data_IF_951993849555
#
_entry.id   IF_951993849555
#
_cell.length_a   1.000
_cell.length_b   1.000
_cell.length_c   1.000
_cell.angle_alpha   90.00
_cell.angle_beta   90.00
_cell.angle_gamma   90.00
#
_symmetry.space_group_name_H-M   'P 1'
#
loop_
_entity.id
_entity.type
_entity.pdbx_description
1 polymer ?
#
# COMPACT_ATOMS: atom_id res chain seq x y z
N UNK A 1 17.00 -1.71 -17.35
CA UNK A 1 16.65 -1.92 -15.36
C UNK A 1 15.46 -1.48 -15.52
N UNK A 2 14.14 -2.62 -14.99
CA UNK A 2 12.92 -1.65 -14.59
C UNK A 2 13.50 -1.18 -13.31
N UNK A 3 12.35 0.30 -13.64
CA UNK A 3 12.37 0.64 -12.06
C UNK A 3 11.54 0.33 -11.23
N UNK A 4 12.61 -0.46 -10.23
CA UNK A 4 11.90 -0.88 -9.44
C UNK A 4 10.48 -0.11 -8.33
N UNK A 5 10.50 1.58 -8.73
CA UNK A 5 9.13 2.02 -8.35
C UNK A 5 8.02 2.41 -9.19
N UNK A 6 7.91 1.36 -10.44
CA UNK A 6 7.22 1.51 -11.38
C UNK A 6 5.95 0.39 -11.37
N UNK A 7 6.35 -0.44 -10.74
CA UNK A 7 5.83 -1.67 -9.97
C UNK A 7 4.25 -1.48 -9.49
N UNK A 8 3.54 -1.02 -9.70
CA UNK A 8 1.69 -0.56 -9.33
C UNK A 8 1.22 -1.40 -8.42
N UNK A 9 1.48 -2.69 -9.03
CA UNK A 9 1.07 -3.76 -8.29
C UNK A 9 1.65 -3.60 -6.79
N UNK A 10 2.90 -3.45 -7.36
CA UNK A 10 3.32 -3.46 -5.60
C UNK A 10 3.13 -2.47 -4.46
N UNK A 11 3.03 -1.43 -5.36
CA UNK A 11 2.42 -0.01 -4.55
C UNK A 11 1.31 -0.01 -3.94
N UNK A 12 0.24 -0.83 -4.56
CA UNK A 12 -1.11 -1.40 -4.09
C UNK A 12 -0.86 -2.29 -2.92
N UNK A 13 -0.16 -3.47 -3.15
CA UNK A 13 0.17 -4.49 -2.12
C UNK A 13 0.69 -3.51 -0.52
N UNK A 14 1.54 -2.58 -0.62
CA UNK A 14 2.25 -1.47 0.24
C UNK A 14 0.61 -0.43 0.82
N UNK A 15 -0.18 -0.26 -0.09
CA UNK A 15 -0.97 1.38 0.15
C UNK A 15 -2.00 -0.16 1.01
N UNK A 16 -2.22 -1.26 0.81
CA UNK A 16 -2.86 -2.04 1.35
C UNK A 16 -2.54 -2.64 2.28
N UNK A 17 -1.85 -2.80 2.66
CA UNK A 17 -0.79 -3.42 3.73
C UNK A 17 -0.97 -2.37 5.39
N UNK A 18 -0.20 -1.24 4.74
CA UNK A 18 0.07 -0.42 5.99
C UNK A 18 -1.56 -0.02 6.35
N UNK A 19 -2.75 0.16 5.27
CA UNK A 19 -4.15 1.25 5.97
C UNK A 19 -4.81 -0.13 7.23
N UNK A 20 -4.04 -1.35 7.00
CA UNK A 20 -4.99 -2.73 7.43
C UNK A 20 -4.05 -2.49 8.78
N UNK A 21 -2.88 -2.46 8.57
CA UNK A 21 -2.27 -2.14 10.35
C UNK A 21 -2.89 -0.65 10.93
N UNK A 22 -3.16 0.00 9.97
CA UNK A 22 -3.47 1.45 10.55
C UNK A 22 -5.29 0.90 11.37
N UNK A 23 -5.34 0.59 10.44
CA UNK A 23 -6.97 0.02 11.17
C UNK A 23 -7.08 -0.59 12.27
N UNK A 24 -6.19 -2.41 12.14
CA UNK A 24 -5.93 -2.98 13.61
C UNK A 24 -5.21 -2.17 14.88
N UNK A 25 -4.57 -1.27 15.07
CA UNK A 25 -3.94 0.00 15.87
C UNK A 25 -4.92 0.51 16.03
N UNK A 26 -5.79 0.92 15.55
CA UNK A 26 -6.72 2.11 15.83
C UNK A 26 -5.92 3.27 15.51
N UNK A 27 -5.24 3.65 14.65
CA UNK A 27 -4.46 4.63 14.27
C UNK A 27 -4.78 5.38 13.38
N UNK A 28 -5.14 6.76 13.40
CA UNK A 28 -5.40 7.49 12.30
C UNK A 28 -4.30 8.63 11.56
N UNK A 29 -4.02 9.15 10.52
CA UNK A 29 -2.84 9.66 10.06
C UNK A 29 -2.63 10.89 11.10
N UNK A 30 -3.11 11.27 11.56
CA UNK A 30 -2.96 12.24 12.80
C UNK A 30 -2.07 11.41 13.46
N UNK A 31 -2.18 10.32 14.11
CA UNK A 31 -1.81 9.52 15.26
C UNK A 31 -0.58 8.96 14.43
N UNK A 32 -0.57 8.51 13.49
CA UNK A 32 0.62 7.76 12.38
C UNK A 32 1.69 9.48 12.92
N UNK A 33 1.27 10.55 12.64
CA UNK A 33 1.93 11.47 12.50
C UNK A 33 2.59 11.97 14.02
N UNK A 34 1.85 11.73 14.96
CA UNK A 34 2.36 11.85 16.38
C UNK A 34 3.13 10.95 17.10
N UNK A 35 3.33 9.61 16.30
CA UNK A 35 3.94 8.40 16.67
C UNK A 35 5.45 8.73 15.79
N UNK A 36 5.31 8.89 14.54
CA UNK A 36 6.69 8.78 13.89
C UNK A 36 7.24 10.50 14.57
N UNK A 37 6.87 11.35 14.95
CA UNK A 37 7.55 12.52 15.72
C UNK A 37 8.19 11.94 17.19
N UNK A 38 7.54 11.25 18.05
CA UNK A 38 7.62 10.97 19.35
C UNK A 38 8.50 9.97 18.95
N UNK A 39 8.31 8.37 18.33
CA UNK A 39 9.63 7.61 18.54
C UNK A 39 10.86 7.76 17.34
N UNK A 40 10.74 8.55 16.61
CA UNK A 40 11.67 8.98 15.60
C UNK A 40 12.44 10.26 15.28
N UNK A 41 11.32 11.31 15.64
CA UNK A 41 12.02 12.74 15.31
C UNK A 41 11.37 12.90 14.09
N UNK A 42 10.69 12.19 13.36
CA UNK A 42 10.27 12.82 12.01
C UNK A 42 9.17 13.40 12.03
N UNK A 43 8.86 14.83 11.40
CA UNK A 43 7.82 15.68 11.26
C UNK A 43 6.92 15.44 10.17
N UNK A 44 5.78 14.88 10.06
CA UNK A 44 5.38 14.69 8.80
C UNK A 44 3.66 15.64 8.73
N UNK A 45 2.57 16.30 7.99
CA UNK A 45 1.60 16.69 7.61
C UNK A 45 1.25 15.33 8.12
N UNK A 46 -0.20 14.99 8.44
CA UNK A 46 -1.37 14.20 8.09
C UNK A 46 -1.53 13.91 6.83
N UNK A 47 -1.84 14.75 6.18
CA UNK A 47 -2.64 14.94 4.47
C UNK A 47 -1.26 14.69 3.86
N UNK A 48 -0.05 14.79 4.07
CA UNK A 48 1.21 14.20 3.13
C UNK A 48 1.16 13.18 3.17
N UNK A 49 0.92 12.07 5.07
CA UNK A 49 0.80 10.91 4.97
C UNK A 49 0.16 10.18 4.15
N UNK A 50 -1.02 10.27 4.14
CA UNK A 50 -2.65 9.97 3.77
C UNK A 50 -1.96 9.90 2.34
N UNK A 51 -1.81 11.30 1.70
CA UNK A 51 -1.05 10.86 0.29
C UNK A 51 -0.52 9.69 -0.04
N UNK A 52 1.02 9.62 0.88
CA UNK A 52 1.85 8.73 1.00
C UNK A 52 1.64 7.09 0.99
N UNK A 53 0.88 7.05 2.18
CA UNK A 53 -0.13 5.56 2.53
C UNK A 53 -0.66 5.28 1.13
N UNK A 54 -1.59 6.18 1.01
CA UNK A 54 -2.71 5.97 -0.45
C UNK A 54 -2.04 5.68 -1.84
N UNK A 55 -1.02 7.06 -2.02
CA UNK A 55 -0.72 6.10 -3.07
C UNK A 55 0.67 4.71 -3.28
N UNK A 56 0.94 4.49 -2.13
CA UNK A 56 1.98 3.49 -1.81
C UNK A 56 3.44 3.47 -2.46
N UNK A 57 3.53 4.92 -2.58
CA UNK A 57 4.82 5.69 -2.97
C UNK A 57 5.71 5.83 -1.29
N UNK A 58 6.05 4.96 -1.09
CA UNK A 58 6.67 4.72 0.09
C UNK A 58 8.54 4.40 -0.34
N UNK A 59 9.32 4.87 0.21
CA UNK A 59 10.84 4.57 0.62
C UNK A 59 10.89 3.10 1.61
N UNK A 60 11.76 2.51 1.37
CA UNK A 60 12.26 1.15 2.07
C UNK A 60 11.93 2.11 4.00
N UNK A 61 12.85 3.03 4.11
CA UNK A 61 12.76 3.16 5.15
C UNK A 61 11.47 3.89 5.69
N UNK A 62 10.58 4.78 4.95
CA UNK A 62 9.47 5.08 5.59
C UNK A 62 8.64 4.18 5.33
N UNK A 63 8.36 2.83 4.99
CA UNK A 63 7.68 1.94 5.47
C UNK A 63 8.29 1.22 6.42
N UNK A 64 9.26 0.94 6.87
CA UNK A 64 9.70 0.42 8.36
C UNK A 64 9.33 1.04 9.15
N UNK A 65 9.79 2.63 9.51
CA UNK A 65 9.21 3.32 10.12
C UNK A 65 7.69 3.56 10.51
N UNK A 66 6.82 3.47 9.24
CA UNK A 66 5.66 2.90 9.85
C UNK A 66 5.25 1.93 10.46
N UNK A 67 6.00 0.63 9.75
CA UNK A 67 5.64 -0.95 10.31
C UNK A 67 6.03 -0.55 12.27
N UNK A 68 7.23 0.06 12.11
CA UNK A 68 7.69 0.38 13.62
C UNK A 68 6.43 1.10 14.45
N UNK A 69 5.74 2.04 14.03
CA UNK A 69 4.96 3.22 14.72
C UNK A 69 3.76 2.40 14.51
N UNK A 70 3.00 1.76 13.91
CA UNK A 70 2.17 0.69 13.97
C UNK A 70 2.06 -0.50 15.36
N UNK A 71 3.95 -0.64 15.83
CA UNK A 71 4.02 -1.69 16.80
C UNK A 71 3.63 -2.98 15.75
N UNK A 72 3.59 -3.50 14.65
CA UNK A 72 3.72 -4.67 14.08
C UNK A 72 4.95 -5.38 14.38
N UNK A 73 4.77 -6.71 15.31
CA UNK A 73 5.58 -7.52 15.85
C UNK A 73 6.11 -8.22 14.69
N UNK A 74 5.62 -9.12 14.11
CA UNK A 74 6.16 -9.70 12.89
C UNK A 74 5.29 -9.40 11.34
N UNK A 75 6.25 -9.33 10.41
CA UNK A 75 5.84 -9.08 9.14
C UNK A 75 5.86 -10.43 8.16
N UNK A 76 4.54 -10.98 8.12
CA UNK A 76 4.37 -12.64 7.38
C UNK A 76 4.52 -11.76 6.02
N UNK A 77 5.49 -12.79 5.45
CA UNK A 77 6.03 -12.22 4.00
C UNK A 77 4.88 -12.82 3.12
N UNK A 78 4.06 -14.11 3.27
CA UNK A 78 3.16 -14.54 2.62
C UNK A 78 2.07 -13.90 2.72
N UNK A 79 1.50 -13.06 3.79
CA UNK A 79 0.15 -12.10 3.48
C UNK A 79 0.33 -11.11 2.50
N UNK A 80 1.93 -10.23 2.63
CA UNK A 80 2.12 -8.98 1.54
C UNK A 80 1.92 -10.31 0.43
N UNK A 81 2.21 -11.50 -0.05
CA UNK A 81 2.58 -12.06 -1.11
C UNK A 81 1.26 -12.14 -1.54
N UNK A 82 0.10 -12.48 -0.90
CA UNK A 82 -1.50 -13.22 -0.96
C UNK A 82 -2.12 -11.47 -1.46
N UNK A 83 -1.93 -10.59 -0.82
CA UNK A 83 -2.38 -9.18 -1.03
C UNK A 83 -1.77 -8.79 -2.92
N UNK A 84 -0.61 -9.26 -3.02
CA UNK A 84 0.30 -8.45 -4.29
C UNK A 84 -0.66 -9.95 -5.22
N UNK A 85 -0.67 -10.83 -4.99
CA UNK A 85 -1.11 -12.13 -6.47
C UNK A 85 -2.75 -11.32 -6.62
N UNK A 86 -3.61 -11.38 -5.86
CA UNK A 86 -4.92 -10.91 -5.77
C UNK A 86 -4.84 -9.43 -6.15
N UNK A 87 -4.00 -8.19 -5.96
CA UNK A 87 -4.35 -7.12 -7.00
C UNK A 87 -3.52 -7.67 -8.60
N UNK A 88 -2.83 -8.50 -8.76
CA UNK A 88 -2.51 -8.61 -10.14
C UNK A 88 -3.62 -9.86 -10.50
N UNK A 89 -4.33 -10.60 -10.09
CA UNK A 89 -5.52 -11.20 -10.39
C UNK A 89 -6.76 -10.52 -10.79
N UNK A 90 -6.84 -9.41 -10.16
CA UNK A 90 -8.17 -7.95 -10.53
C UNK A 90 -7.85 -6.73 -11.54
N UNK A 91 -6.13 -6.95 -11.65
CA UNK A 91 -5.49 -6.27 -12.79
C UNK A 91 -5.95 -6.97 -14.30
N UNK A 92 -5.68 -8.30 -14.51
CA UNK A 92 -6.06 -9.17 -15.43
C UNK A 92 -6.87 -9.02 -15.56
N UNK A 93 -8.49 -9.64 -14.74
CA UNK A 93 -9.81 -9.86 -14.77
C UNK A 93 -10.07 -8.22 -15.58
N UNK A 94 -10.06 -7.73 -14.71
CA UNK A 94 -10.42 -5.81 -14.87
C UNK A 94 -9.79 -5.82 -17.15
N UNK A 95 -8.31 -6.12 -17.21
CA UNK A 95 -8.07 -6.26 -18.49
C UNK A 95 -8.38 -6.88 -20.07
N UNK A 96 -8.47 -8.69 -19.21
CA UNK A 96 -10.18 -9.18 -20.20
C UNK A 96 -11.54 -8.54 -19.96
N UNK A 97 -12.09 -7.97 -19.06
CA UNK A 97 -13.06 -7.26 -19.44
C UNK A 97 -13.10 -5.96 -20.31
N UNK A 98 -12.10 -5.21 -20.28
CA UNK A 98 -12.08 -3.98 -21.18
C UNK A 98 -11.96 -4.67 -22.68
N UNK A 99 -11.30 -5.65 -22.68
CA UNK A 99 -10.87 -6.62 -24.20
C UNK A 99 -12.18 -7.18 -24.90
N UNK A 100 -12.95 -7.58 -23.79
CA UNK A 100 -14.50 -8.25 -24.33
C UNK A 100 -15.42 -6.91 -24.90
N UNK A 101 -14.99 -5.96 -24.06
CA UNK A 101 -15.69 -5.08 -24.20
C UNK A 101 -16.00 -4.64 -25.68
N UNK A 102 -14.62 -4.39 -26.03
CA UNK A 102 -14.18 -4.01 -27.43
C UNK A 102 -14.91 -4.86 -28.90
N UNK A 103 -14.97 -6.27 -28.26
CA UNK A 103 -15.47 -6.95 -29.36
C UNK A 103 -16.53 -6.54 -29.88
N UNK A 104 -16.48 -6.57 -31.23
CA UNK A 104 -18.07 -6.16 -31.85
C UNK A 104 -19.19 -7.12 -31.32
N UNK A 105 -20.52 -6.83 -31.04
CA UNK A 105 -21.80 -7.57 -30.94
C UNK A 105 -21.88 -8.98 -31.98
N UNK A 106 -21.80 -10.03 -31.62
CA UNK A 106 -21.68 -11.44 -32.39
C UNK A 106 -23.18 -11.60 -32.41
N UNK A 107 -23.50 -11.23 -33.97
CA UNK A 107 -24.85 -11.40 -34.46
C UNK A 107 -25.51 -12.80 -34.42
#
# INVERSE_FOLDING_TARGET
MANIYQNESMRKTLARYIRAQMELAGVTYNGLSVKLEEKFGIIHNPATLRNKVNSGALGAQMFLFMVLCLEVDTLQMRELEKIYLKIKEAENNGAEMKEAEKLPPVD
#
